data_IF_851527067386
#
_entry.id   IF_851527067386
#
_cell.length_a   1.000
_cell.length_b   1.000
_cell.length_c   1.000
_cell.angle_alpha   90.00
_cell.angle_beta   90.00
_cell.angle_gamma   90.00
#
_symmetry.space_group_name_H-M   'P 1'
#
loop_
_entity.id
_entity.type
_entity.pdbx_description
1 polymer ?
#
# COMPACT_ATOMS: atom_id res chain seq x y z
N UNK A 1 7.27 3.19 -8.84
CA UNK A 1 8.24 2.73 -8.37
C UNK A 1 8.22 2.15 -6.85
N UNK A 2 8.17 3.05 -5.96
CA UNK A 2 8.14 3.52 -4.14
C UNK A 2 6.31 3.08 -4.26
N UNK A 3 5.73 4.07 -4.91
CA UNK A 3 4.16 4.14 -4.32
C UNK A 3 3.98 2.65 -4.79
N UNK A 4 4.16 2.30 -5.67
CA UNK A 4 3.81 0.55 -6.69
C UNK A 4 4.45 -0.34 -5.93
N UNK A 5 5.70 -0.49 -5.25
CA UNK A 5 6.19 -1.25 -4.13
C UNK A 5 5.60 -1.19 -3.06
N UNK A 6 5.11 0.28 -1.70
CA UNK A 6 4.33 0.29 -0.98
C UNK A 6 3.31 -0.15 -0.84
N UNK A 7 2.16 0.04 -2.29
CA UNK A 7 0.90 -0.91 -2.68
C UNK A 7 0.94 -2.51 -2.41
N UNK A 8 2.26 -2.97 -2.96
CA UNK A 8 2.22 -4.27 -2.81
C UNK A 8 2.37 -4.92 -1.56
N UNK A 9 3.03 -3.75 -1.04
CA UNK A 9 3.48 -4.59 0.61
C UNK A 9 2.20 -4.48 1.29
N UNK A 10 1.26 -3.64 1.08
CA UNK A 10 0.06 -3.49 1.96
C UNK A 10 -1.04 -4.47 1.22
N UNK A 11 -0.88 -4.95 0.28
CA UNK A 11 -1.91 -6.23 -0.55
C UNK A 11 -1.03 -7.48 -0.20
N UNK A 12 0.36 -7.43 -0.03
CA UNK A 12 0.91 -8.90 0.24
C UNK A 12 1.15 -9.47 1.67
N UNK A 13 0.92 -8.77 2.76
CA UNK A 13 0.82 -9.08 3.78
C UNK A 13 -0.31 -10.03 4.32
N UNK A 14 -1.20 -9.95 3.85
CA UNK A 14 -2.23 -11.47 4.39
C UNK A 14 -1.55 -12.44 4.45
N UNK A 15 -1.09 -13.37 3.56
CA UNK A 15 -0.62 -14.44 3.80
C UNK A 15 0.20 -15.33 3.86
N UNK A 16 1.31 -14.77 3.51
CA UNK A 16 2.61 -15.31 4.12
C UNK A 16 3.53 -14.55 5.38
N UNK A 17 2.69 -15.07 6.41
CA UNK A 17 3.75 -14.73 7.63
C UNK A 17 5.05 -16.20 8.06
N UNK A 18 5.45 -15.90 6.67
CA UNK A 18 6.85 -16.69 7.35
C UNK A 18 7.61 -16.23 8.21
N UNK A 19 7.57 -17.01 9.68
CA UNK A 19 8.18 -16.64 10.62
C UNK A 19 9.81 -16.74 10.34
N UNK A 20 10.17 -15.36 9.60
CA UNK A 20 11.06 -14.87 9.62
C UNK A 20 11.91 -15.12 11.35
N UNK A 21 13.18 -16.09 10.81
CA UNK A 21 13.93 -15.99 11.83
C UNK A 21 14.43 -14.95 12.51
N UNK A 22 14.05 -14.56 13.73
CA UNK A 22 14.36 -13.11 14.38
C UNK A 22 16.21 -13.54 14.02
N UNK A 23 16.53 -12.86 13.50
CA UNK A 23 17.84 -12.62 13.36
C UNK A 23 18.79 -11.59 14.42
N UNK A 24 17.85 -11.09 15.45
CA UNK A 24 18.19 -10.35 16.47
C UNK A 24 18.85 -11.19 17.55
N UNK A 25 18.56 -12.48 17.79
CA UNK A 25 18.99 -13.33 19.01
C UNK A 25 20.47 -13.50 18.93
N UNK A 26 20.84 -14.21 17.70
CA UNK A 26 22.06 -14.69 17.45
C UNK A 26 23.02 -13.55 17.09
N UNK A 27 22.69 -12.44 16.59
CA UNK A 27 23.52 -11.12 16.25
C UNK A 27 23.60 -10.22 17.87
N UNK A 28 22.67 -10.11 18.98
CA UNK A 28 23.00 -10.14 19.84
C UNK A 28 23.90 -10.90 21.25
N UNK A 29 24.18 -12.23 20.30
CA UNK A 29 25.22 -13.16 20.98
C UNK A 29 26.41 -12.51 20.59
N UNK A 30 26.70 -12.19 19.41
CA UNK A 30 27.83 -12.36 18.49
C UNK A 30 28.22 -10.48 18.82
N UNK A 31 27.52 -9.36 19.09
CA UNK A 31 27.40 -8.35 19.76
C UNK A 31 28.78 -8.14 21.11
N UNK A 32 27.44 -8.91 21.83
CA UNK A 32 27.68 -8.76 23.36
C UNK A 32 29.45 -9.93 23.17
N UNK A 33 29.23 -10.63 22.31
CA UNK A 33 30.98 -11.03 22.52
C UNK A 33 31.93 -10.04 22.01
N UNK A 34 31.82 -9.85 20.88
CA UNK A 34 32.54 -8.97 19.74
C UNK A 34 32.63 -7.09 21.34
N UNK A 35 31.73 -6.79 22.46
CA UNK A 35 31.56 -5.83 23.01
C UNK A 35 32.47 -6.34 24.39
N UNK A 36 32.52 -7.75 24.94
CA UNK A 36 33.46 -8.39 25.95
C UNK A 36 35.61 -7.92 25.33
N UNK A 37 34.89 -8.85 24.17
CA UNK A 37 36.03 -8.83 23.31
C UNK A 37 37.32 -7.07 22.97
N UNK A 38 36.33 -5.90 22.89
CA UNK A 38 37.14 -4.79 22.92
C UNK A 38 37.03 -4.02 24.19
N UNK A 39 36.50 -4.50 25.12
CA UNK A 39 36.44 -3.61 26.58
C UNK A 39 34.96 -2.94 26.48
N UNK A 40 34.34 -3.14 25.69
CA UNK A 40 32.84 -2.01 25.93
C UNK A 40 32.20 -2.72 26.54
N UNK A 41 31.86 -3.88 27.48
CA UNK A 41 31.02 -3.85 28.13
C UNK A 41 30.37 -3.47 30.42
N UNK A 42 31.41 -2.61 30.01
CA UNK A 42 31.21 -1.49 31.68
C UNK A 42 30.62 0.06 31.04
N UNK A 43 30.11 0.05 30.49
CA UNK A 43 29.10 1.16 30.11
C UNK A 43 27.63 0.73 30.66
N UNK A 44 27.61 0.77 31.98
CA UNK A 44 25.74 0.76 32.39
C UNK A 44 25.11 1.72 31.25
N UNK A 45 24.76 1.88 30.57
CA UNK A 45 24.02 2.79 29.84
C UNK A 45 23.67 4.35 30.73
N UNK A 46 23.72 4.93 31.15
CA UNK A 46 23.68 6.19 32.16
C UNK A 46 21.73 6.61 31.25
N UNK A 47 20.83 6.61 31.80
CA UNK A 47 19.21 6.97 31.40
C UNK A 47 19.72 8.43 30.58
N UNK A 48 19.64 7.91 28.94
CA UNK A 48 20.37 8.88 28.03
C UNK A 48 19.04 9.95 28.25
N UNK A 49 19.47 11.26 29.33
CA UNK A 49 18.21 12.61 29.02
C UNK A 49 18.80 13.25 27.96
N UNK A 50 18.23 13.40 27.07
CA UNK A 50 18.68 14.05 25.98
C UNK A 50 19.64 14.85 25.52
N UNK A 51 20.03 15.60 26.74
CA UNK A 51 20.72 16.99 27.20
C UNK A 51 22.40 17.01 26.59
N UNK A 52 23.04 16.57 26.34
CA UNK A 52 24.43 16.45 26.39
C UNK A 52 24.93 15.79 24.83
N UNK A 53 24.79 16.86 23.65
CA UNK A 53 25.50 16.67 22.89
C UNK A 53 26.48 17.93 23.12
N UNK A 54 27.88 17.68 24.03
CA UNK A 54 28.42 18.44 24.33
C UNK A 54 29.86 17.98 23.47
N UNK A 55 29.86 18.60 22.31
CA UNK A 55 31.60 18.94 21.56
C UNK A 55 32.47 18.61 22.51
N UNK A 56 32.91 17.13 22.21
CA UNK A 56 34.40 16.66 22.75
C UNK A 56 35.43 17.94 23.00
N UNK A 57 35.90 18.54 23.71
CA UNK A 57 37.44 19.10 23.88
C UNK A 57 38.50 18.32 22.80
N UNK A 58 39.03 19.19 22.24
CA UNK A 58 40.21 18.78 21.04
C UNK A 58 41.11 18.00 22.12
N UNK A 59 41.88 16.98 21.86
CA UNK A 59 42.45 15.92 22.28
C UNK A 59 44.40 17.07 22.12
N UNK A 60 44.82 16.90 23.76
CA UNK A 60 45.87 17.92 23.02
C UNK A 60 47.26 17.14 23.72
N UNK A 61 47.15 15.99 24.41
CA UNK A 61 47.61 15.08 25.20
C UNK A 61 48.52 14.28 24.66
N UNK A 62 48.63 13.76 23.29
CA UNK A 62 49.80 13.83 22.39
C UNK A 62 50.49 14.36 21.90
N UNK A 63 51.59 13.81 20.79
CA UNK A 63 52.54 14.38 19.77
C UNK A 63 51.55 15.41 19.14
N UNK A 64 52.15 16.25 18.09
CA UNK A 64 51.16 17.10 17.60
C UNK A 64 50.65 16.33 16.58
N UNK A 65 50.95 16.11 15.26
CA UNK A 65 50.42 15.12 14.45
C UNK A 65 49.60 14.00 14.88
N UNK A 66 49.70 13.23 16.03
CA UNK A 66 48.89 12.69 16.51
C UNK A 66 47.43 13.37 17.26
N UNK A 67 47.54 14.76 17.66
CA UNK A 67 46.45 14.74 18.51
C UNK A 67 45.60 15.45 16.78
N UNK A 68 46.14 16.13 16.04
CA UNK A 68 45.76 16.93 14.86
C UNK A 68 44.74 15.15 13.74
N UNK A 69 45.65 14.10 13.70
CA UNK A 69 45.00 13.20 13.01
C UNK A 69 43.65 12.35 14.25
N UNK A 70 43.97 12.61 15.46
CA UNK A 70 43.03 11.91 16.62
C UNK A 70 41.47 13.19 16.33
N UNK A 71 41.68 14.36 16.62
CA UNK A 71 40.47 15.45 16.05
C UNK A 71 39.90 15.50 14.76
N UNK A 72 40.96 14.72 13.78
CA UNK A 72 40.41 15.14 12.56
C UNK A 72 39.52 13.81 12.20
N UNK A 73 39.65 12.68 12.81
CA UNK A 73 38.68 11.46 13.01
C UNK A 73 37.95 11.66 13.67
N UNK A 74 37.64 12.39 14.94
CA UNK A 74 36.55 12.93 15.64
C UNK A 74 35.51 13.68 15.02
N UNK A 75 36.42 14.87 14.57
CA UNK A 75 35.14 15.83 13.48
C UNK A 75 34.07 15.08 12.23
N UNK A 76 35.39 14.03 11.80
CA UNK A 76 34.80 13.50 10.99
C UNK A 76 33.81 12.14 11.37
N UNK A 77 34.02 11.98 12.43
CA UNK A 77 32.69 10.58 13.27
C UNK A 77 31.65 11.49 13.51
N UNK A 78 31.67 12.44 14.32
CA UNK A 78 30.23 13.39 14.69
C UNK A 78 29.88 13.89 13.26
N UNK A 79 30.18 14.01 12.24
CA UNK A 79 29.46 14.31 11.18
C UNK A 79 29.14 13.40 10.51
N UNK A 80 29.64 12.19 10.69
CA UNK A 80 29.09 10.72 10.32
C UNK A 80 27.99 11.00 11.26
N UNK A 81 28.15 10.64 12.52
CA UNK A 81 26.73 10.61 13.11
C UNK A 81 25.66 11.82 13.61
N UNK A 82 25.76 12.58 13.09
CA UNK A 82 24.66 13.83 12.63
C UNK A 82 23.91 13.27 11.51
N UNK A 83 24.55 12.56 10.42
CA UNK A 83 23.92 12.09 8.77
C UNK A 83 22.89 11.21 9.21
N UNK A 84 23.51 10.03 10.08
CA UNK A 84 22.85 9.23 10.97
C UNK A 84 21.64 9.11 11.32
N UNK A 85 21.97 10.04 12.27
CA UNK A 85 20.59 10.73 13.09
C UNK A 85 19.52 11.37 12.66
N UNK A 86 20.32 12.02 11.49
CA UNK A 86 19.31 12.77 10.16
C UNK A 86 18.46 11.60 9.62
N UNK A 87 19.03 10.67 8.97
CA UNK A 87 18.70 9.75 8.33
C UNK A 87 17.49 8.93 9.03
N UNK A 88 17.85 8.30 10.48
CA UNK A 88 16.88 7.54 11.41
C UNK A 88 16.09 8.77 11.77
N UNK A 89 15.55 10.16 11.79
CA UNK A 89 14.69 10.60 11.97
C UNK A 89 13.74 10.84 10.62
N UNK A 90 14.61 10.35 9.80
CA UNK A 90 14.00 10.71 8.01
C UNK A 90 12.95 9.02 8.25
N UNK A 91 13.33 8.17 8.50
CA UNK A 91 12.73 7.01 9.04
C UNK A 91 11.25 6.91 10.16
N UNK A 92 11.75 7.68 11.01
CA UNK A 92 10.61 7.89 11.81
C UNK A 92 9.16 8.44 11.10
N UNK A 93 10.02 9.33 10.07
CA UNK A 93 9.02 10.47 9.64
C UNK A 93 8.44 9.59 8.50
N UNK A 94 9.04 8.11 7.93
CA UNK A 94 8.19 7.54 7.05
C UNK A 94 7.59 6.80 7.30
N UNK A 95 8.00 6.26 8.36
CA UNK A 95 7.23 5.32 8.98
C UNK A 95 5.48 5.87 9.59
N UNK A 96 5.45 6.67 9.99
CA UNK A 96 4.69 7.51 10.52
C UNK A 96 3.66 7.90 9.34
N UNK A 97 4.36 8.21 8.44
CA UNK A 97 3.21 8.83 7.44
C UNK A 97 2.71 7.56 6.62
N UNK A 98 3.43 6.26 6.86
CA UNK A 98 3.01 4.77 6.15
C UNK A 98 1.87 4.33 6.92
N UNK A 99 2.37 4.36 8.25
CA UNK A 99 1.17 4.49 9.36
C UNK A 99 -0.29 4.98 8.83
N UNK A 100 0.20 6.51 8.93
CA UNK A 100 -1.07 7.30 8.54
C UNK A 100 -1.59 6.94 7.32
N UNK A 101 -0.93 6.57 6.07
CA UNK A 101 -1.65 6.13 4.62
C UNK A 101 -2.17 4.77 5.13
N UNK A 102 -1.63 3.83 5.50
CA UNK A 102 -2.17 2.72 5.67
C UNK A 102 -3.45 2.24 6.63
N UNK A 103 -3.35 3.35 7.58
CA UNK A 103 -4.41 3.42 8.49
C UNK A 103 -5.67 3.63 8.49
N UNK A 104 -5.75 4.03 7.35
CA UNK A 104 -7.21 4.23 6.62
C UNK A 104 -8.27 3.10 6.43
N UNK A 105 -9.69 3.69 6.41
CA UNK A 105 -10.70 2.54 6.66
C UNK A 105 -10.27 1.69 5.55
N UNK A 106 -9.92 0.32 5.72
CA UNK A 106 -9.55 -0.90 4.71
C UNK A 106 -10.82 -0.64 3.31
N UNK A 107 -11.97 -0.15 3.69
CA UNK A 107 -12.81 0.16 2.52
C UNK A 107 -12.43 1.50 1.36
N UNK A 108 -11.60 2.08 1.94
CA UNK A 108 -10.98 3.58 1.09
C UNK A 108 -9.96 2.98 0.12
N UNK A 109 -9.50 1.47 0.33
CA UNK A 109 -8.53 1.22 -0.72
C UNK A 109 -9.44 0.65 -1.96
N UNK A 110 -9.26 1.53 -3.30
CA UNK A 110 -9.48 1.51 -4.09
C UNK A 110 -9.13 0.37 -5.42
N UNK A 111 -9.38 -0.45 -5.76
CA UNK A 111 -8.75 -1.34 -6.55
C UNK A 111 -9.16 -0.91 -8.34
N UNK A 112 -8.21 -0.22 -9.01
CA UNK A 112 -8.62 0.13 -10.92
C UNK A 112 -8.55 -1.54 -11.30
N UNK A 113 -9.17 -1.06 -12.27
CA UNK A 113 -8.39 -1.91 -13.93
C UNK A 113 -8.65 -1.24 -14.83
N UNK A 114 -7.15 -0.78 -15.15
CA UNK A 114 -6.96 0.40 -16.28
C UNK A 114 -6.84 -0.96 -17.66
N UNK A 115 -7.14 -0.90 -18.58
CA UNK A 115 -7.36 -2.24 -19.73
C UNK A 115 -5.95 -3.41 -19.56
N UNK A 116 -6.91 -4.06 -18.14
CA UNK A 116 -6.04 -5.19 -17.86
C UNK A 116 -4.98 -4.89 -16.82
N UNK A 117 -4.57 -3.85 -16.97
CA UNK A 117 -3.70 -2.86 -15.88
C UNK A 117 -3.93 -2.71 -14.13
N UNK A 118 -3.98 -3.25 -12.98
CA UNK A 118 -4.41 -2.82 -11.77
C UNK A 118 -3.55 -2.32 -11.14
N UNK A 119 -3.86 -1.07 -10.55
CA UNK A 119 -3.96 -0.21 -9.66
C UNK A 119 -4.62 0.01 -8.68
N UNK A 120 -3.94 0.20 -7.60
CA UNK A 120 -4.38 0.61 -6.13
C UNK A 120 -4.38 2.17 -5.71
N UNK A 121 -5.56 2.63 -5.06
CA UNK A 121 -5.31 3.55 -4.65
C UNK A 121 -6.29 4.10 -3.36
N UNK A 122 -6.29 5.63 -3.03
CA UNK A 122 -7.15 5.53 -2.13
C UNK A 122 -8.03 6.27 -2.57
N UNK A 123 -9.45 6.01 -2.19
CA UNK A 123 -10.57 6.62 -2.94
C UNK A 123 -10.38 8.36 -2.54
N UNK A 124 -9.68 8.80 -1.33
CA UNK A 124 -9.85 10.14 -0.91
C UNK A 124 -9.04 10.95 -2.46
N UNK A 125 -7.73 10.13 -2.86
CA UNK A 125 -7.10 10.36 -4.37
C UNK A 125 -7.89 10.87 -5.36
N UNK A 126 -9.26 9.69 -5.92
CA UNK A 126 -9.48 9.67 -6.81
C UNK A 126 -10.75 11.00 -6.33
N UNK A 127 -11.22 11.46 -5.25
CA UNK A 127 -11.99 12.64 -4.80
C UNK A 127 -11.56 13.97 -4.63
N UNK A 128 -10.02 14.24 -5.11
CA UNK A 128 -9.07 15.86 -4.56
C UNK A 128 -10.01 16.53 -5.54
N UNK A 129 -10.54 15.87 -6.75
CA UNK A 129 -11.11 17.10 -7.78
C UNK A 129 -12.49 17.06 -7.91
N UNK A 130 -13.59 17.76 -7.09
CA UNK A 130 -15.10 17.31 -6.36
C UNK A 130 -15.85 17.59 -7.55
N UNK A 131 -15.23 17.87 -8.53
CA UNK A 131 -16.39 18.31 -9.84
C UNK A 131 -16.25 17.46 -11.20
N UNK A 132 -15.05 16.55 -10.52
CA UNK A 132 -14.44 15.85 -11.91
C UNK A 132 -15.65 14.39 -12.10
N UNK A 133 -15.85 13.68 -12.99
CA UNK A 133 -16.10 12.93 -13.25
C UNK A 133 -15.78 11.41 -12.52
N UNK A 134 -14.61 11.50 -12.57
CA UNK A 134 -13.78 10.94 -11.63
C UNK A 134 -14.07 10.34 -10.15
N UNK A 135 -14.38 11.77 -9.43
CA UNK A 135 -15.04 12.18 -8.02
C UNK A 135 -16.36 11.61 -7.93
N UNK A 136 -17.01 12.15 -9.09
CA UNK A 136 -18.53 11.02 -9.29
C UNK A 136 -18.71 9.91 -8.67
N UNK A 137 -17.86 9.15 -10.09
CA UNK A 137 -17.93 7.77 -9.80
C UNK A 137 -17.47 7.03 -8.60
N UNK A 138 -17.09 7.91 -7.78
CA UNK A 138 -16.36 7.31 -6.48
C UNK A 138 -16.70 8.07 -5.53
N UNK A 139 -18.24 8.96 -5.75
CA UNK A 139 -18.74 9.31 -4.53
C UNK A 139 -19.76 8.50 -3.49
N UNK A 140 -20.13 8.81 -1.94
CA UNK A 140 -20.73 7.71 -1.12
C UNK A 140 -21.97 7.51 -1.75
N UNK A 141 -22.58 8.49 -2.16
CA UNK A 141 -24.10 8.40 -2.98
C UNK A 141 -23.73 7.40 -4.38
N UNK A 142 -22.97 7.03 -4.63
CA UNK A 142 -22.89 6.61 -5.91
C UNK A 142 -22.06 4.68 -5.59
N UNK A 143 -20.91 5.15 -5.38
CA UNK A 143 -19.69 4.23 -5.42
C UNK A 143 -20.59 2.94 -3.83
N UNK A 144 -21.57 3.18 -3.51
CA UNK A 144 -22.12 2.56 -2.62
C UNK A 144 -23.00 1.46 -2.82
N UNK A 145 -23.21 2.06 -4.95
CA UNK A 145 -23.90 0.93 -5.07
C UNK A 145 -23.63 0.17 -6.25
N UNK A 146 -22.16 0.44 -6.76
CA UNK A 146 -21.41 -0.52 -7.93
C UNK A 146 -20.60 -1.39 -7.32
N UNK A 147 -20.74 -1.18 -6.40
CA UNK A 147 -19.54 -2.44 -5.13
C UNK A 147 -20.21 -2.94 -4.81
N UNK A 148 -21.03 -2.76 -3.86
CA UNK A 148 -21.81 -3.12 -2.59
C UNK A 148 -22.88 -3.72 -2.81
N UNK A 149 -23.83 -3.26 -3.21
CA UNK A 149 -25.54 -3.30 -3.51
C UNK A 149 -25.78 -4.82 -3.68
N UNK A 150 -25.02 -5.77 -4.77
CA UNK A 150 -25.49 -7.04 -5.15
C UNK A 150 -24.24 -8.41 -4.81
N UNK A 151 -23.68 -8.10 -3.95
CA UNK A 151 -22.88 -9.08 -3.37
C UNK A 151 -22.24 -7.99 -1.78
N UNK A 152 -22.44 -8.04 -0.79
CA UNK A 152 -22.10 -8.19 0.70
C UNK A 152 -20.72 -9.30 -0.04
N UNK A 153 -19.37 -8.80 0.08
CA UNK A 153 -18.29 -9.14 -0.20
C UNK A 153 -18.33 -10.42 0.33
N UNK A 154 -17.82 -11.75 -0.14
CA UNK A 154 -17.93 -13.12 0.63
C UNK A 154 -18.00 -13.25 2.01
N UNK A 155 -16.43 -12.70 2.51
CA UNK A 155 -16.28 -12.53 3.79
C UNK A 155 -17.36 -12.11 5.23
N UNK A 156 -18.29 -11.78 4.28
CA UNK A 156 -19.87 -10.90 4.97
C UNK A 156 -21.49 -11.51 5.13
N UNK A 157 -20.43 -13.13 4.00
CA UNK A 157 -21.82 -14.04 4.22
C UNK A 157 -22.06 -14.70 5.42
N UNK A 158 -23.41 -14.57 5.50
CA UNK A 158 -23.64 -15.55 6.49
C UNK A 158 -23.84 -16.93 6.20
N UNK A 159 -24.12 -18.16 7.48
CA UNK A 159 -23.81 -19.38 7.05
C UNK A 159 -25.05 -19.99 6.36
N UNK A 160 -26.35 -19.03 6.51
CA UNK A 160 -27.41 -19.40 5.51
C UNK A 160 -26.97 -19.00 3.91
N UNK A 161 -26.42 -17.53 3.65
CA UNK A 161 -26.10 -17.42 2.08
C UNK A 161 -24.54 -18.27 1.81
N UNK A 162 -23.80 -18.74 2.39
CA UNK A 162 -23.16 -19.62 2.28
C UNK A 162 -23.32 -21.30 1.75
N UNK A 163 -24.67 -21.66 2.23
CA UNK A 163 -25.25 -22.87 2.02
C UNK A 163 -26.33 -22.64 0.82
N UNK A 164 -26.63 -21.37 0.78
CA UNK A 164 -27.48 -21.32 -0.07
C UNK A 164 -26.01 -21.33 -1.79
N UNK A 165 -25.06 -20.59 -1.46
CA UNK A 165 -24.29 -20.80 -2.55
C UNK A 165 -23.80 -21.97 -3.08
N UNK A 166 -23.53 -22.80 -1.83
CA UNK A 166 -23.31 -24.07 -2.10
C UNK A 166 -24.02 -24.98 -2.72
N UNK A 167 -25.37 -24.69 -2.61
CA UNK A 167 -26.65 -25.63 -3.03
C UNK A 167 -26.34 -25.07 -4.51
N UNK A 168 -26.38 -23.64 -5.07
CA UNK A 168 -25.92 -23.48 -6.80
C UNK A 168 -24.96 -23.67 -7.44
N UNK A 169 -23.77 -24.41 -6.41
CA UNK A 169 -22.46 -25.00 -7.59
C UNK A 169 -22.83 -26.27 -8.03
N UNK A 170 -22.56 -26.27 -9.82
CA UNK A 170 -23.21 -27.18 -10.68
C UNK A 170 -22.31 -28.55 -10.17
N UNK A 171 -23.31 -29.74 -9.99
CA UNK A 171 -22.37 -30.72 -9.97
C UNK A 171 -22.51 -31.08 -8.31
N UNK A 172 -23.17 -30.49 -7.34
CA UNK A 172 -22.97 -30.28 -5.92
C UNK A 172 -24.28 -30.66 -5.23
N UNK A 173 -24.54 -31.91 -4.61
CA UNK A 173 -25.26 -32.38 -4.23
C UNK A 173 -25.93 -31.90 -2.51
N UNK A 174 -27.22 -31.60 -3.15
CA UNK A 174 -27.78 -31.11 -1.65
C UNK A 174 -27.73 -31.35 -0.28
N UNK A 175 -26.97 -32.73 -0.06
CA UNK A 175 -25.96 -32.98 1.30
C UNK A 175 -25.28 -32.32 1.87
N UNK A 176 -24.38 -31.65 0.77
CA UNK A 176 -22.99 -30.71 0.73
C UNK A 176 -23.84 -29.04 1.42
N UNK A 177 -24.29 -28.86 0.94
CA UNK A 177 -24.86 -27.25 1.57
C UNK A 177 -25.40 -27.39 2.77
N UNK A 178 -26.43 -28.63 3.03
CA UNK A 178 -26.59 -29.32 5.09
C UNK A 178 -26.01 -29.29 5.85
N UNK A 179 -24.16 -30.01 5.13
CA UNK A 179 -23.49 -29.93 5.70
C UNK A 179 -22.44 -28.30 6.42
N UNK A 180 -22.95 -27.52 5.38
CA UNK A 180 -21.98 -26.45 5.58
C UNK A 180 -23.12 -25.47 6.42
N UNK A 181 -24.60 -25.80 6.44
CA UNK A 181 -25.27 -25.08 7.52
C UNK A 181 -25.44 -25.71 8.37
N UNK A 182 -24.91 -26.75 8.84
CA UNK A 182 -24.98 -28.02 9.99
C UNK A 182 -23.73 -27.25 10.99
N UNK A 183 -22.75 -27.20 9.90
CA UNK A 183 -21.42 -26.78 10.42
C UNK A 183 -20.91 -25.10 10.72
N UNK A 184 -22.73 -24.29 10.28
CA UNK A 184 -22.58 -22.47 10.53
C UNK A 184 -21.28 -21.49 9.95
N UNK A 185 -20.91 -22.84 9.00
CA UNK A 185 -19.78 -21.86 8.01
C UNK A 185 -19.91 -20.53 7.10
N UNK A 186 -19.33 -19.28 8.27
CA UNK A 186 -19.49 -18.02 7.37
C UNK A 186 -18.53 -17.94 6.03
N UNK A 187 -19.15 -16.82 5.57
CA UNK A 187 -17.93 -16.47 4.49
C UNK A 187 -16.44 -16.31 4.92
N UNK A 188 -16.25 -16.14 5.97
CA UNK A 188 -14.60 -16.04 5.89
C UNK A 188 -14.08 -17.32 5.75
N UNK A 189 -14.44 -18.01 6.77
CA UNK A 189 -14.32 -19.60 7.00
C UNK A 189 -14.37 -20.05 5.51
N UNK A 190 -15.44 -20.12 4.70
CA UNK A 190 -16.07 -20.54 3.59
C UNK A 190 -14.42 -19.94 2.67
N UNK A 191 -13.40 -18.79 2.47
CA UNK A 191 -12.59 -18.69 2.02
C UNK A 191 -11.64 -19.61 2.55
N UNK A 192 -11.65 -19.63 3.99
CA UNK A 192 -10.11 -20.27 4.30
C UNK A 192 -10.04 -21.70 4.11
N UNK A 193 -11.56 -21.87 3.55
CA UNK A 193 -11.80 -23.71 3.62
C UNK A 193 -10.82 -24.19 2.44
N UNK A 194 -9.85 -25.71 3.05
CA UNK A 194 -9.26 -26.22 2.51
C UNK A 194 -9.75 -27.60 2.53
N UNK A 195 -9.34 -28.60 1.65
CA UNK A 195 -9.51 -29.76 1.56
C UNK A 195 -9.57 -30.29 2.95
N UNK A 196 -8.85 -30.28 3.41
CA UNK A 196 -8.47 -31.18 5.25
C UNK A 196 -9.94 -30.88 5.82
N UNK A 197 -10.31 -29.26 5.63
CA UNK A 197 -11.38 -28.57 6.43
C UNK A 197 -12.93 -29.37 5.58
N UNK A 198 -12.76 -29.30 4.13
CA UNK A 198 -14.07 -30.05 3.62
C UNK A 198 -14.35 -31.49 3.95
N UNK A 199 -13.21 -32.40 4.24
CA UNK A 199 -13.52 -33.95 4.62
C UNK A 199 -13.53 -33.60 5.86
N UNK A 200 -13.12 -33.01 7.27
CA UNK A 200 -13.53 -32.77 8.75
C UNK A 200 -15.13 -32.43 8.75
N UNK A 201 -15.45 -31.49 7.88
CA UNK A 201 -17.29 -31.34 8.09
C UNK A 201 -17.80 -32.77 7.45
N UNK A 202 -17.11 -33.67 6.90
CA UNK A 202 -17.43 -35.01 6.58
C UNK A 202 -18.20 -35.00 5.13
N UNK A 203 -17.47 -34.17 4.32
CA UNK A 203 -17.86 -34.04 2.58
C UNK A 203 -16.71 -35.17 2.26
N UNK A 204 -17.06 -36.67 2.27
CA UNK A 204 -16.03 -37.06 1.94
C UNK A 204 -15.58 -37.82 0.41
N UNK A 205 -16.36 -37.14 -0.37
CA UNK A 205 -16.69 -37.77 -1.99
C UNK A 205 -15.45 -37.07 -2.26
N UNK A 206 -14.81 -37.40 -3.03
CA UNK A 206 -13.19 -36.49 -3.42
C UNK A 206 -13.92 -35.76 -4.89
N UNK A 207 -15.03 -36.48 -5.77
CA UNK A 207 -15.20 -35.24 -6.88
C UNK A 207 -15.91 -34.05 -6.37
N UNK A 208 -16.35 -34.47 -5.09
CA UNK A 208 -17.58 -32.86 -4.59
C UNK A 208 -16.30 -32.26 -3.83
N UNK A 209 -15.34 -32.70 -2.97
CA UNK A 209 -14.29 -31.78 -2.72
C UNK A 209 -13.57 -30.52 -4.13
N UNK A 210 -13.18 -31.31 -4.96
CA UNK A 210 -12.66 -30.64 -5.87
C UNK A 210 -13.49 -29.73 -6.48
N UNK A 211 -14.79 -29.91 -6.97
CA UNK A 211 -15.48 -29.50 -7.24
C UNK A 211 -15.79 -27.78 -6.15
N UNK A 212 -15.52 -28.32 -5.25
CA UNK A 212 -16.34 -26.97 -4.31
C UNK A 212 -14.77 -26.20 -3.70
N UNK A 213 -13.48 -27.14 -4.29
CA UNK A 213 -12.33 -26.24 -4.18
C UNK A 213 -12.05 -25.25 -5.22
N UNK A 214 -12.56 -26.23 -6.52
CA UNK A 214 -12.22 -25.52 -7.95
C UNK A 214 -13.61 -23.75 -7.98
N UNK A 215 -14.55 -24.32 -7.28
CA UNK A 215 -15.51 -22.95 -6.92
C UNK A 215 -15.65 -22.12 -5.86
N UNK A 216 -14.91 -22.31 -4.92
CA UNK A 216 -14.64 -21.77 -3.85
C UNK A 216 -13.13 -20.34 -4.49
N UNK A 217 -12.06 -20.41 -5.02
CA UNK A 217 -11.14 -20.19 -6.14
C UNK A 217 -11.56 -19.54 -7.01
N UNK A 218 -12.30 -19.97 -7.60
CA UNK A 218 -13.04 -19.33 -8.22
C UNK A 218 -13.92 -17.63 -7.68
N UNK A 219 -14.93 -18.04 -6.54
CA UNK A 219 -15.45 -17.18 -5.90
C UNK A 219 -14.56 -15.78 -5.20
N UNK A 220 -12.81 -16.42 -4.66
CA UNK A 220 -12.13 -15.48 -4.28
C UNK A 220 -11.58 -14.51 -5.15
N UNK A 221 -11.48 -15.66 -6.51
CA UNK A 221 -10.82 -14.46 -7.43
C UNK A 221 -11.98 -13.61 -8.05
N UNK A 222 -13.47 -13.80 -8.07
CA UNK A 222 -14.64 -13.00 -8.77
C UNK A 222 -14.29 -12.12 -7.70
N UNK A 223 -14.33 -12.15 -6.29
CA UNK A 223 -14.54 -11.16 -4.63
C UNK A 223 -13.27 -10.03 -4.78
N UNK A 224 -12.17 -10.63 -5.75
CA UNK A 224 -11.05 -9.72 -5.69
C UNK A 224 -11.01 -8.84 -7.38
N UNK A 225 -11.44 -9.22 -8.04
CA UNK A 225 -11.72 -8.72 -9.39
C UNK A 225 -12.74 -7.92 -9.78
N UNK A 226 -13.61 -7.84 -8.15
CA UNK A 226 -14.51 -5.56 -8.30
C UNK A 226 -13.71 -4.77 -8.43
N UNK A 227 -13.17 -4.79 -9.49
CA UNK A 227 -12.16 -3.80 -10.06
C UNK A 227 -12.78 -2.92 -11.35
N UNK A 228 -12.95 -1.48 -10.70
CA UNK A 228 -13.64 -0.44 -11.73
C UNK A 228 -12.95 -0.56 -12.82
N UNK A 229 -13.77 -1.26 -13.64
CA UNK A 229 -12.97 -1.21 -14.96
C UNK A 229 -13.16 0.20 -15.81
N UNK A 230 -11.64 0.39 -16.17
CA UNK A 230 -11.62 1.52 -17.04
C UNK A 230 -10.64 1.56 -18.49
N UNK A 231 -11.31 2.52 -19.50
CA UNK A 231 -11.35 1.83 -20.93
C UNK A 231 -10.17 2.43 -21.25
N UNK A 232 -8.98 2.70 -20.54
CA UNK A 232 -8.35 3.80 -21.03
C UNK A 232 -6.57 3.81 -21.39
N UNK A 233 -6.16 3.92 -21.68
CA UNK A 233 -4.19 3.73 -21.86
C UNK A 233 -3.56 3.54 -19.99
N UNK A 234 -3.74 2.71 -19.70
CA UNK A 234 -2.53 2.33 -18.76
C UNK A 234 -1.47 3.65 -18.34
N UNK A 235 -0.98 4.15 -19.04
CA UNK A 235 0.24 4.99 -18.78
C UNK A 235 -0.49 6.35 -18.79
N UNK A 236 -1.48 6.15 -19.75
CA UNK A 236 -2.23 7.64 -19.08
C UNK A 236 -3.15 8.19 -18.02
N UNK A 237 -3.45 6.95 -17.67
CA UNK A 237 -4.32 6.97 -16.63
C UNK A 237 -3.52 6.87 -15.40
N UNK A 238 -2.38 6.25 -15.59
CA UNK A 238 -1.32 6.33 -14.40
C UNK A 238 -0.72 7.88 -13.65
N UNK A 239 -0.72 8.35 -15.21
CA UNK A 239 0.32 9.79 -15.11
C UNK A 239 -1.24 10.89 -14.43
N UNK A 240 -2.24 10.63 -14.94
CA UNK A 240 -3.44 11.13 -13.83
C UNK A 240 -3.20 10.58 -12.50
N UNK A 241 -3.41 9.44 -12.29
CA UNK A 241 -3.11 8.60 -10.90
C UNK A 241 -1.92 9.32 -10.11
N UNK A 242 -1.37 9.15 -10.64
CA UNK A 242 0.45 9.69 -9.99
C UNK A 242 0.50 11.32 -9.48
N UNK A 243 -0.36 12.67 -10.69
CA UNK A 243 -0.46 13.51 -10.01
C UNK A 243 -1.54 14.10 -9.11
N UNK A 244 -2.56 13.14 -9.33
CA UNK A 244 -3.73 13.16 -8.04
C UNK A 244 -3.53 12.56 -6.55
N UNK A 245 -2.11 11.59 -6.50
CA UNK A 245 -1.81 10.93 -5.66
C UNK A 245 -0.78 12.26 -4.57
N UNK A 246 -0.16 12.71 -5.30
CA UNK A 246 0.96 13.90 -5.52
C UNK A 246 -0.21 15.49 -4.57
N UNK A 247 -0.94 15.51 -5.38
CA UNK A 247 -2.28 17.08 -4.99
C UNK A 247 -2.62 16.29 -3.37
N UNK A 248 -2.74 14.91 -3.11
CA UNK A 248 -3.67 14.65 -1.83
C UNK A 248 -2.30 14.90 -0.65
N UNK A 249 -0.95 14.54 -0.99
CA UNK A 249 -0.08 14.84 -0.48
C UNK A 249 0.23 16.20 -0.09
N UNK A 250 0.11 16.90 -1.31
CA UNK A 250 0.11 17.95 -1.51
C UNK A 250 -0.98 18.80 -0.10
N UNK A 251 -2.32 18.37 -0.58
CA UNK A 251 -3.66 19.05 0.62
C UNK A 251 -3.43 18.73 2.08
N UNK A 252 -2.11 18.07 2.36
CA UNK A 252 -2.12 17.63 3.59
C UNK A 252 -0.83 17.94 4.01
N UNK A 253 -0.27 19.67 3.65
CA UNK A 253 0.63 20.22 3.63
C UNK A 253 2.34 19.58 3.68
N UNK A 254 2.46 18.29 3.40
CA UNK A 254 3.56 17.37 3.26
C UNK A 254 4.60 17.40 2.55
N UNK A 255 4.26 18.02 1.21
CA UNK A 255 4.93 18.40 -0.12
C UNK A 255 4.82 19.43 -0.65
N UNK A 256 5.80 20.38 -1.47
CA UNK A 256 5.03 21.81 -2.20
C UNK A 256 4.07 21.22 -3.58
N UNK A 257 3.56 22.47 -3.75
CA UNK A 257 2.77 22.48 -5.23
C UNK A 257 3.29 21.31 -5.80
N UNK A 258 2.41 20.35 -6.59
CA UNK A 258 3.11 19.22 -7.50
C UNK A 258 3.02 19.70 -9.13
N UNK A 259 4.26 19.42 -9.53
CA UNK A 259 4.44 20.28 -11.07
C UNK A 259 3.48 19.19 -11.92
N UNK A 260 2.82 19.63 -13.05
CA UNK A 260 2.41 18.81 -13.89
C UNK A 260 3.06 17.98 -14.45
N UNK A 261 1.98 16.99 -15.16
CA UNK A 261 2.26 15.47 -15.39
C UNK A 261 3.08 15.42 -17.05
N UNK A 262 4.19 15.23 -17.14
CA UNK A 262 5.19 15.03 -17.90
C UNK A 262 4.99 13.69 -18.91
N UNK A 263 4.34 14.06 -19.94
CA UNK A 263 3.74 12.93 -20.36
C UNK A 263 4.38 12.52 -22.24
N UNK A 264 5.04 11.66 -22.60
CA UNK A 264 5.64 11.80 -24.33
C UNK A 264 4.77 12.07 -25.44
N UNK A 265 5.35 12.29 -26.29
CA UNK A 265 4.84 13.54 -27.18
C UNK A 265 4.00 12.27 -28.23
N UNK A 266 3.99 11.22 -28.14
CA UNK A 266 3.66 10.29 -28.65
C UNK A 266 2.12 10.13 -27.92
N UNK A 267 1.96 10.24 -27.13
CA UNK A 267 0.49 9.73 -25.84
C UNK A 267 0.07 11.07 -25.47
N UNK A 268 0.39 12.54 -26.11
CA UNK A 268 -0.01 13.62 -25.77
C UNK A 268 -1.63 13.70 -25.83
N UNK A 269 -1.46 13.17 -27.00
CA UNK A 269 -3.10 13.42 -27.66
C UNK A 269 -4.18 12.83 -27.21
N UNK A 270 -3.51 10.92 -26.53
CA UNK A 270 -4.68 10.17 -25.76
C UNK A 270 -4.78 10.68 -24.40
N UNK A 271 -3.49 11.42 -23.41
CA UNK A 271 -3.74 11.54 -22.68
C UNK A 271 -4.79 12.87 -22.49
N UNK A 272 -4.61 13.85 -22.88
CA UNK A 272 -5.48 14.77 -23.40
C UNK A 272 -6.79 14.53 -23.60
N UNK A 273 -7.12 13.89 -24.25
CA UNK A 273 -8.63 12.80 -24.14
C UNK A 273 -9.10 12.19 -23.12
N UNK A 274 -8.04 11.26 -22.14
CA UNK A 274 -8.26 11.00 -20.86
C UNK A 274 -8.76 11.78 -20.25
N UNK A 275 -8.45 12.84 -20.03
CA UNK A 275 -7.90 13.82 -18.84
C UNK A 275 -9.69 14.90 -19.42
N UNK A 276 -9.76 15.05 -20.33
CA UNK A 276 -10.99 15.42 -20.57
C UNK A 276 -12.09 15.34 -20.42
N UNK A 277 -12.47 13.74 -20.39
CA UNK A 277 -13.52 12.98 -20.45
C UNK A 277 -13.54 12.88 -18.67
N UNK A 278 -12.43 12.86 -18.28
CA UNK A 278 -12.59 12.59 -16.13
C UNK A 278 -12.82 13.83 -15.43
N UNK A 279 -12.16 15.08 -16.42
CA UNK A 279 -12.31 16.50 -15.60
C UNK A 279 -12.74 17.41 -16.74
N UNK A 280 -13.65 17.17 -16.80
CA UNK A 280 -14.42 18.18 -18.06
C UNK A 280 -14.41 20.01 -17.30
N UNK A 281 -14.44 20.57 -18.52
CA UNK A 281 -14.53 21.98 -18.64
C UNK A 281 -13.08 22.47 -17.67
N UNK A 282 -12.99 23.47 -16.65
CA UNK A 282 -11.89 23.96 -15.84
C UNK A 282 -11.32 23.24 -15.23
N UNK A 283 -11.71 21.64 -14.42
CA UNK A 283 -11.12 20.92 -13.81
C UNK A 283 -10.17 20.36 -14.72
N UNK A 284 -10.28 20.59 -15.93
CA UNK A 284 -8.79 19.92 -17.23
C UNK A 284 -7.51 20.51 -17.06
N UNK A 285 -7.73 22.00 -16.64
CA UNK A 285 -6.54 23.15 -16.20
C UNK A 285 -5.60 22.52 -15.39
N UNK A 286 -6.40 21.59 -14.44
CA UNK A 286 -5.20 20.94 -13.22
C UNK A 286 -4.28 20.02 -13.55
N UNK A 287 -4.26 19.48 -15.10
CA UNK A 287 -4.18 18.14 -15.33
C UNK A 287 -3.15 18.31 -16.57
N UNK A 288 -3.27 19.62 -17.08
CA UNK A 288 -2.84 20.40 -18.83
C UNK A 288 -2.41 21.58 -18.72
N UNK A 289 -1.36 21.84 -19.74
CA UNK A 289 -0.80 23.15 -19.47
C UNK A 289 -1.67 23.90 -20.09
N UNK A 290 -2.11 25.24 -19.47
CA UNK A 290 -2.65 26.14 -20.11
C UNK A 290 -2.15 26.64 -21.39
N UNK A 291 -2.77 26.38 -22.34
CA UNK A 291 -2.45 27.03 -24.18
C UNK A 291 -2.54 28.70 -23.86
N UNK A 292 -1.26 29.50 -23.24
CA UNK A 292 -0.94 30.58 -23.84
C UNK A 292 -1.84 30.93 -25.13
N UNK A 293 -2.66 31.80 -25.05
CA UNK A 293 -3.29 32.46 -26.31
C UNK A 293 -1.94 32.78 -26.45
N UNK A 294 -1.68 32.33 -27.57
CA UNK A 294 -0.74 33.34 -28.80
C UNK A 294 -1.65 33.74 -29.43
N UNK A 295 -2.18 34.72 -29.00
CA UNK A 295 -3.08 36.35 -29.73
C UNK A 295 -2.21 37.00 -30.40
N UNK A 296 -1.94 36.56 -31.89
CA UNK A 296 -1.57 37.09 -32.85
C UNK A 296 -1.88 38.57 -33.10
N UNK A 297 -1.10 39.42 -32.27
CA UNK A 297 -1.13 40.80 -32.82
C UNK A 297 -0.45 40.80 -34.11
N UNK A 298 -1.08 40.61 -35.12
CA UNK A 298 -0.77 41.20 -36.59
C UNK A 298 -1.26 42.69 -35.94
N UNK A 299 -0.08 43.69 -36.12
CA UNK A 299 -0.27 45.53 -36.61
C UNK A 299 0.90 45.49 -37.85
#
# INVERSE_FOLDING_TARGET
>A
AIVDYLNELAISSEDERTNIPTIEDEYKCLLSQYMVLFGLSRLERPAFTDEHSKRAYPVVRFSKDINEAINEKWESLNTLQDEITSLEKSFVDEHHFIDSFVSGEKKDIIRLNVSGTVMTTNRATLTIVEDSVLAQQFDDTKWTVQGSNNMRGVKEWTAKEVSEWVKNVEGIKQKASKLFKKNEINGLELLALNEFGLEKMGVNRQGTICLLMKAIKQLEKSTQDVSTLIEYSPYCFGKILDYLRLKYVHSKELIDEPRLPTVSNDQKERYEKVVRYYFPAESAEFLLPQKQNACKRKR
#
